data_IF_913147066587
#
_entry.id   IF_913147066587
#
_cell.length_a   1.000
_cell.length_b   1.000
_cell.length_c   1.000
_cell.angle_alpha   90.00
_cell.angle_beta   90.00
_cell.angle_gamma   90.00
#
_symmetry.space_group_name_H-M   'P 1'
#
loop_
_entity.id
_entity.type
_entity.pdbx_description
1 polymer ?
#
# COMPACT_ATOMS: atom_id res chain seq x y z
N UNK A 1 -16.10 37.86 -12.93
CA UNK A 1 -16.18 38.14 -10.75
C UNK A 1 -15.11 37.01 -11.05
N UNK A 2 -14.03 37.78 -11.09
CA UNK A 2 -12.90 36.77 -10.16
C UNK A 2 -13.38 36.89 -8.39
N UNK A 3 -13.92 35.42 -8.10
CA UNK A 3 -13.96 35.25 -7.07
C UNK A 3 -12.99 34.87 -6.16
N UNK A 4 -12.82 35.57 -4.95
CA UNK A 4 -12.22 36.19 -3.65
C UNK A 4 -12.54 34.73 -2.94
N UNK A 5 -11.82 33.69 -2.55
CA UNK A 5 -12.25 33.16 -1.16
C UNK A 5 -11.27 32.82 -0.20
N UNK A 6 -11.33 32.01 0.61
CA UNK A 6 -10.79 31.79 2.04
C UNK A 6 -9.40 30.44 1.83
N UNK A 7 -8.47 30.61 1.65
CA UNK A 7 -7.49 29.43 2.00
C UNK A 7 -8.03 28.35 1.95
N UNK A 8 -8.82 28.08 3.21
CA UNK A 8 -9.79 26.84 3.84
C UNK A 8 -11.04 25.98 2.92
N UNK A 9 -11.28 27.71 2.05
CA UNK A 9 -12.45 27.11 1.06
C UNK A 9 -11.55 26.46 0.02
N UNK A 10 -10.42 27.13 -0.09
CA UNK A 10 -9.60 26.79 -1.24
C UNK A 10 -8.96 25.26 -1.40
N UNK A 11 -8.41 24.76 0.06
CA UNK A 11 -8.51 23.41 0.20
C UNK A 11 -9.63 22.33 -0.04
N UNK A 12 -10.48 22.95 1.20
CA UNK A 12 -11.79 22.07 0.68
C UNK A 12 -12.45 22.09 -0.62
N UNK A 13 -12.23 22.86 -1.79
CA UNK A 13 -12.63 22.79 -3.10
C UNK A 13 -11.30 21.56 -3.81
N UNK A 14 -10.30 22.00 -3.36
CA UNK A 14 -8.79 21.19 -4.12
C UNK A 14 -9.31 19.54 -3.70
N UNK A 15 -9.25 19.30 -2.78
CA UNK A 15 -9.80 18.21 -1.86
C UNK A 15 -11.12 17.35 -2.93
N UNK A 16 -12.04 17.93 -2.68
CA UNK A 16 -12.87 17.51 -3.25
C UNK A 16 -12.80 17.53 -5.01
N UNK A 17 -12.13 18.39 -5.59
CA UNK A 17 -11.60 17.92 -6.69
C UNK A 17 -11.42 17.21 -7.23
N UNK A 18 -10.27 16.80 -6.52
CA UNK A 18 -9.48 15.17 -6.49
C UNK A 18 -10.01 14.10 -6.09
N UNK A 19 -11.38 14.12 -5.79
CA UNK A 19 -12.13 12.83 -5.13
C UNK A 19 -12.16 12.46 -3.85
N UNK A 20 -11.50 13.43 -2.82
CA UNK A 20 -11.41 13.01 -1.53
C UNK A 20 -12.73 13.00 -0.86
N UNK A 21 -13.33 12.37 -0.32
CA UNK A 21 -14.37 12.33 0.44
C UNK A 21 -14.47 12.14 1.85
N UNK A 22 -12.84 11.79 2.44
CA UNK A 22 -13.17 11.46 3.53
C UNK A 22 -11.66 12.03 4.26
N UNK A 23 -11.56 12.90 5.37
CA UNK A 23 -10.14 13.27 5.89
C UNK A 23 -10.09 12.83 7.50
N UNK A 24 -9.02 12.11 7.82
CA UNK A 24 -8.71 11.70 9.20
C UNK A 24 -7.60 12.31 9.47
N UNK A 25 -8.14 12.97 10.93
CA UNK A 25 -7.61 14.31 11.45
C UNK A 25 -7.56 13.86 13.05
N UNK A 26 -6.77 15.03 13.76
CA UNK A 26 -6.71 15.31 15.04
C UNK A 26 -7.11 16.72 15.02
N UNK A 27 -8.08 16.95 16.14
CA UNK A 27 -8.56 18.73 16.35
C UNK A 27 -6.82 19.39 16.42
N UNK A 28 -7.79 20.72 16.33
CA UNK A 28 -7.11 21.98 16.37
C UNK A 28 -6.23 22.36 14.89
N UNK A 29 -6.34 21.88 14.19
CA UNK A 29 -5.66 21.72 12.23
C UNK A 29 -6.87 22.35 11.29
N UNK A 30 -6.23 23.56 10.95
CA UNK A 30 -7.02 24.10 9.29
C UNK A 30 -8.47 24.11 9.67
N UNK A 31 -8.62 24.69 11.31
CA UNK A 31 -10.28 24.47 11.34
C UNK A 31 -10.98 25.32 10.16
N UNK A 32 -11.07 26.37 9.68
CA UNK A 32 -11.50 26.75 8.60
C UNK A 32 -11.93 25.45 7.23
N UNK A 33 -10.90 24.89 7.10
CA UNK A 33 -10.83 24.21 6.16
C UNK A 33 -11.88 23.06 6.43
N UNK A 34 -11.85 22.76 7.14
CA UNK A 34 -12.49 21.63 7.91
C UNK A 34 -14.24 22.41 8.26
N UNK A 35 -14.46 23.37 8.45
CA UNK A 35 -15.61 23.36 8.18
C UNK A 35 -16.28 23.90 6.83
N UNK A 36 -15.63 24.28 6.31
CA UNK A 36 -15.63 24.01 4.40
C UNK A 36 -15.87 22.82 3.94
N UNK A 37 -15.42 22.17 4.37
CA UNK A 37 -15.14 20.03 4.18
C UNK A 37 -16.61 20.29 4.38
N UNK A 38 -17.00 20.10 5.88
CA UNK A 38 -18.80 19.99 5.57
C UNK A 38 -19.83 20.37 5.06
N UNK A 39 -19.73 21.56 4.37
CA UNK A 39 -20.30 21.94 3.87
C UNK A 39 -20.09 21.52 2.38
N UNK A 40 -19.10 20.63 1.75
CA UNK A 40 -18.80 20.45 0.46
C UNK A 40 -19.07 18.82 1.15
N UNK A 41 -19.75 18.40 1.98
CA UNK A 41 -19.88 17.16 2.29
C UNK A 41 -18.94 16.11 2.44
N UNK A 42 -17.94 16.53 2.87
CA UNK A 42 -16.47 15.97 3.00
C UNK A 42 -16.70 15.04 4.40
N UNK A 43 -16.46 13.55 4.52
CA UNK A 43 -16.45 13.12 6.21
C UNK A 43 -15.31 13.23 6.77
N UNK A 44 -15.58 13.78 8.05
CA UNK A 44 -14.09 14.46 8.50
C UNK A 44 -14.31 13.17 9.84
N UNK A 45 -12.83 12.25 9.80
CA UNK A 45 -12.70 11.32 10.89
C UNK A 45 -12.21 12.16 11.99
N UNK A 46 -12.73 12.24 13.01
CA UNK A 46 -11.73 12.40 14.37
C UNK A 46 -10.98 11.69 14.95
N UNK A 47 -9.68 11.01 14.55
CA UNK A 47 -9.31 10.13 15.64
C UNK A 47 -8.94 10.42 17.17
N UNK A 48 -8.17 9.02 17.86
CA UNK A 48 -7.90 8.79 19.26
C UNK A 48 -6.36 9.76 18.89
N UNK A 49 -6.03 9.76 17.93
CA UNK A 49 -4.24 9.95 17.88
C UNK A 49 -4.40 10.32 16.57
N UNK A 50 -2.72 10.98 16.21
CA UNK A 50 -2.52 11.63 14.86
C UNK A 50 -2.06 10.64 14.06
N UNK A 51 -1.24 9.20 14.56
CA UNK A 51 -0.63 7.96 14.08
C UNK A 51 -2.21 7.25 13.79
N UNK A 52 -2.71 7.06 14.58
CA UNK A 52 -4.20 6.43 14.16
C UNK A 52 -4.74 7.16 12.68
N UNK A 53 -5.07 8.81 12.72
CA UNK A 53 -5.39 9.32 11.93
C UNK A 53 -4.84 8.78 10.07
N UNK A 54 -3.54 8.73 10.45
CA UNK A 54 -2.72 8.24 9.63
C UNK A 54 -2.65 7.30 8.86
N UNK A 55 -2.65 6.18 10.00
CA UNK A 55 -3.09 4.63 9.57
C UNK A 55 -4.19 4.26 9.21
N UNK A 56 -5.36 5.08 9.51
CA UNK A 56 -6.69 5.18 8.81
C UNK A 56 -6.55 6.23 7.20
N UNK A 57 -5.76 6.77 7.11
CA UNK A 57 -5.74 7.25 5.67
C UNK A 57 -5.12 6.51 4.82
N UNK A 58 -3.89 5.44 5.21
CA UNK A 58 -3.45 4.36 4.39
C UNK A 58 -4.03 3.75 4.22
N UNK A 59 -5.28 2.71 5.42
CA UNK A 59 -5.93 1.61 4.63
C UNK A 59 -7.16 2.54 4.03
N UNK A 60 -7.88 3.49 4.23
CA UNK A 60 -8.35 3.94 3.21
C UNK A 60 -7.75 4.15 1.74
N UNK A 61 -6.64 4.50 1.97
CA UNK A 61 -6.01 4.74 0.13
C UNK A 61 -5.46 3.49 -0.48
N UNK A 62 -4.85 2.18 -0.12
CA UNK A 62 -4.84 0.93 -0.43
C UNK A 62 -6.21 0.35 -0.96
N UNK A 63 -7.45 0.68 -0.29
CA UNK A 63 -8.85 0.00 -0.70
C UNK A 63 -9.42 0.94 -1.51
N UNK A 64 -9.59 2.29 -1.37
CA UNK A 64 -10.05 3.09 -2.31
C UNK A 64 -9.40 3.12 -3.56
N UNK A 65 -8.00 3.03 -3.63
CA UNK A 65 -7.76 3.16 -5.32
C UNK A 65 -7.44 4.28 -5.15
N UNK A 66 -7.17 5.65 -4.08
CA UNK A 66 -7.31 6.82 -4.39
C UNK A 66 -6.05 7.82 -3.05
N UNK A 67 -5.79 9.00 -3.75
CA UNK A 67 -5.04 9.66 -2.60
C UNK A 67 -6.01 9.86 -1.21
N UNK A 68 -5.50 9.64 -0.26
CA UNK A 68 -6.03 9.58 1.03
C UNK A 68 -5.86 11.50 1.95
N UNK A 69 -6.18 11.83 2.81
CA UNK A 69 -5.86 12.76 3.49
C UNK A 69 -5.56 12.52 4.98
N UNK A 70 -4.67 12.97 5.80
CA UNK A 70 -4.41 13.40 7.32
C UNK A 70 -3.93 14.35 7.59
N UNK A 71 -4.52 14.76 8.95
CA UNK A 71 -4.05 16.22 8.92
C UNK A 71 -3.46 16.27 10.78
N UNK A 72 -3.07 16.90 11.19
CA UNK A 72 -2.66 17.33 12.07
C UNK A 72 -2.37 18.88 12.42
N UNK A 73 -1.55 19.39 13.90
CA UNK A 73 -1.00 20.59 13.79
C UNK A 73 0.36 20.09 14.91
N UNK A 74 1.17 21.41 14.77
CA UNK A 74 1.90 21.38 15.47
C UNK A 74 2.94 20.19 16.24
N UNK A 75 2.78 20.07 17.43
CA UNK A 75 3.49 18.91 17.79
C UNK A 75 2.51 17.78 17.86
N UNK A 76 1.17 17.44 17.38
CA UNK A 76 1.25 16.37 16.72
C UNK A 76 1.85 15.83 15.26
N UNK A 77 2.26 16.95 14.96
CA UNK A 77 3.22 16.33 13.49
C UNK A 77 3.98 15.21 13.46
N UNK A 78 4.30 15.31 14.85
CA UNK A 78 5.62 14.52 15.21
C UNK A 78 4.79 12.60 15.10
N UNK A 79 4.02 12.55 15.82
CA UNK A 79 3.13 11.47 16.00
C UNK A 79 2.86 11.48 14.57
N UNK A 80 2.11 12.06 13.43
CA UNK A 80 1.35 11.91 11.98
C UNK A 80 3.02 11.49 11.70
N UNK A 81 3.60 12.02 11.50
CA UNK A 81 4.77 11.26 10.62
C UNK A 81 5.10 10.32 10.50
N UNK A 82 5.29 9.88 11.95
CA UNK A 82 5.46 7.93 12.94
C UNK A 82 4.53 7.51 12.31
N UNK A 83 3.33 7.53 11.52
CA UNK A 83 2.39 6.50 11.08
C UNK A 83 2.83 6.78 9.77
N UNK A 84 3.18 7.67 8.84
CA UNK A 84 3.43 7.61 7.50
C UNK A 84 4.36 6.61 6.98
N UNK A 85 5.26 5.81 8.06
CA UNK A 85 5.86 5.08 7.41
C UNK A 85 5.39 3.87 6.91
N UNK A 86 4.72 3.34 7.44
CA UNK A 86 3.72 2.44 6.53
C UNK A 86 2.81 2.71 5.03
N UNK A 87 2.39 3.92 5.02
CA UNK A 87 2.45 4.37 4.22
C UNK A 87 3.60 4.74 2.62
N UNK A 88 4.36 4.64 3.76
CA UNK A 88 6.15 4.67 2.62
C UNK A 88 6.64 3.70 1.93
N UNK A 89 6.30 2.75 3.17
CA UNK A 89 6.67 1.52 2.72
C UNK A 89 5.68 0.88 1.73
N UNK A 90 4.49 0.62 2.10
CA UNK A 90 3.33 0.21 1.34
C UNK A 90 3.01 1.28 0.09
N UNK A 91 4.14 1.91 -0.20
CA UNK A 91 3.33 2.51 -1.65
C UNK A 91 2.45 3.29 -1.64
N UNK A 92 1.65 3.70 -0.55
CA UNK A 92 0.35 4.17 -0.28
C UNK A 92 0.32 5.82 -0.07
N UNK A 93 -0.58 6.39 -1.43
CA UNK A 93 -0.68 7.98 -1.78
C UNK A 93 -1.28 8.06 -0.73
N UNK A 94 -0.65 9.18 0.09
CA UNK A 94 -1.10 9.98 1.97
C UNK A 94 -0.96 11.16 1.83
N UNK A 95 -2.01 12.12 1.80
CA UNK A 95 -1.53 13.55 1.79
C UNK A 95 -1.55 14.32 3.25
N UNK A 96 -0.18 14.10 3.47
CA UNK A 96 -0.16 14.79 5.08
C UNK A 96 -0.64 16.44 4.73
N UNK A 97 -1.24 16.83 5.64
CA UNK A 97 -1.59 18.60 5.88
C UNK A 97 -1.22 18.59 7.52
N UNK A 98 -0.27 19.76 7.64
CA UNK A 98 0.11 20.00 9.28
C UNK A 98 -0.06 21.64 9.25
N UNK A 99 -0.40 22.22 10.62
CA UNK A 99 0.00 24.11 10.96
C UNK A 99 0.81 23.96 11.54
N UNK A 100 1.52 24.99 11.39
CA UNK A 100 2.93 25.44 11.56
C UNK A 100 2.70 26.69 12.42
N UNK A 101 3.48 27.21 13.36
CA UNK A 101 3.88 28.57 13.16
C UNK A 101 4.37 29.72 12.01
N UNK A 102 3.63 30.73 12.07
CA UNK A 102 4.29 31.86 11.39
C UNK A 102 4.85 31.99 11.02
N UNK A 103 5.96 32.51 9.99
CA UNK A 103 7.21 33.18 9.93
C UNK A 103 7.44 33.85 10.95
N UNK A 104 6.85 34.89 11.14
CA UNK A 104 7.17 36.13 12.18
C UNK A 104 6.70 35.56 14.03
N UNK A 105 6.64 34.47 14.09
CA UNK A 105 6.87 33.80 15.40
C UNK A 105 7.76 32.93 15.37
N UNK A 106 8.72 32.35 14.16
CA UNK A 106 9.15 31.90 14.53
C UNK A 106 10.73 31.93 15.23
N UNK A 107 11.76 31.08 15.71
CA UNK A 107 12.76 31.28 16.16
C UNK A 107 12.81 32.50 17.82
N UNK A 108 11.26 32.39 18.16
CA UNK A 108 11.09 33.14 19.50
C UNK A 108 10.73 32.47 20.10
N UNK A 109 10.83 30.83 20.54
CA UNK A 109 10.07 30.10 21.11
C UNK A 109 8.87 30.03 21.90
N UNK A 110 8.17 30.02 19.92
CA UNK A 110 6.70 30.18 20.02
C UNK A 110 6.00 29.50 20.37
N UNK A 111 4.39 28.95 21.24
CA UNK A 111 4.62 27.73 21.47
C UNK A 111 3.88 27.08 20.50
N UNK A 112 4.39 25.72 20.83
CA UNK A 112 4.37 24.43 20.22
C UNK A 112 5.12 24.63 18.74
N UNK A 113 5.79 25.46 19.12
CA UNK A 113 7.26 25.38 17.82
C UNK A 113 7.75 24.60 17.12
N UNK A 114 7.91 24.04 16.01
CA UNK A 114 8.56 22.94 15.56
C UNK A 114 9.00 22.60 14.22
N UNK A 115 10.16 22.26 14.10
CA UNK A 115 10.29 22.19 12.44
C UNK A 115 10.05 20.77 12.13
N UNK A 116 8.84 21.08 11.20
CA UNK A 116 8.07 19.64 10.61
C UNK A 116 8.82 19.07 9.44
N UNK A 117 9.41 20.07 8.58
CA UNK A 117 9.95 19.75 7.43
C UNK A 117 11.00 18.34 7.14
N UNK A 118 12.27 18.83 8.68
CA UNK A 118 13.23 17.56 8.43
C UNK A 118 12.41 16.11 9.47
N UNK A 119 11.29 16.21 10.25
CA UNK A 119 10.53 14.84 10.26
C UNK A 119 10.03 14.30 9.46
N UNK A 120 9.61 14.76 8.39
CA UNK A 120 8.88 14.13 6.93
C UNK A 120 9.89 14.21 6.21
N UNK A 121 10.67 14.98 5.98
CA UNK A 121 11.58 14.40 4.93
C UNK A 121 12.02 13.01 4.51
N UNK A 122 12.10 11.75 5.21
CA UNK A 122 12.63 10.99 5.44
C UNK A 122 11.51 9.75 5.45
N UNK A 123 10.09 10.38 5.29
CA UNK A 123 9.01 9.70 5.30
C UNK A 123 7.84 9.79 4.20
N UNK A 124 8.33 10.75 3.21
CA UNK A 124 7.60 11.10 2.20
C UNK A 124 8.23 11.55 1.23
N UNK A 125 7.85 11.31 0.19
CA UNK A 125 8.71 11.40 -1.35
C UNK A 125 8.53 13.20 -1.42
N UNK A 126 7.73 13.86 -1.04
CA UNK A 126 7.99 15.34 -1.16
C UNK A 126 7.88 16.00 0.07
N UNK A 127 8.24 17.06 0.90
CA UNK A 127 7.91 17.65 1.79
C UNK A 127 7.88 19.22 1.53
N UNK A 128 6.69 20.00 1.78
CA UNK A 128 6.89 21.25 1.11
C UNK A 128 6.14 22.07 1.65
N UNK A 129 7.03 23.49 2.19
CA UNK A 129 5.89 24.67 3.05
C UNK A 129 5.19 25.55 2.00
N UNK A 130 3.74 25.85 2.77
CA UNK A 130 2.84 26.81 2.34
C UNK A 130 3.25 28.09 2.93
N UNK A 131 3.93 29.24 2.50
CA UNK A 131 3.87 30.24 3.34
C UNK A 131 3.59 31.58 3.04
N UNK A 132 3.14 31.34 2.14
CA UNK A 132 1.94 32.50 0.99
C UNK A 132 0.74 32.33 0.49
N UNK A 133 -0.76 32.51 0.65
CA UNK A 133 -1.77 32.38 0.03
C UNK A 133 -1.19 32.05 -1.39
N UNK A 134 -0.27 32.27 -2.35
CA UNK A 134 -0.07 32.18 -3.72
C UNK A 134 0.72 31.14 -4.07
N UNK A 135 1.17 30.00 -3.17
CA UNK A 135 1.62 28.83 -3.13
C UNK A 135 0.22 27.94 -2.96
N UNK A 136 -0.57 28.32 -2.55
CA UNK A 136 -1.43 26.88 -2.30
C UNK A 136 -2.34 26.48 -2.72
N UNK A 137 -2.87 26.64 -3.96
CA UNK A 137 -3.27 26.28 -5.37
C UNK A 137 -2.21 25.35 -5.78
N UNK A 138 -1.30 25.76 -6.00
CA UNK A 138 -0.30 24.80 -6.91
C UNK A 138 0.41 23.64 -6.05
N UNK A 139 0.98 23.93 -4.59
CA UNK A 139 1.06 23.06 -3.59
C UNK A 139 0.46 22.10 -3.89
N UNK A 140 -0.89 22.48 -3.27
CA UNK A 140 -2.14 21.58 -3.55
C UNK A 140 -1.58 20.42 -4.79
N UNK A 141 -2.00 20.75 -5.71
CA UNK A 141 -1.98 19.81 -7.17
C UNK A 141 -0.34 18.96 -7.24
N UNK A 142 0.20 19.70 -6.87
CA UNK A 142 1.72 19.04 -7.05
C UNK A 142 1.85 18.14 -5.83
N UNK A 143 0.94 18.18 -4.62
CA UNK A 143 0.92 17.16 -3.58
C UNK A 143 0.10 16.17 -4.20
N UNK A 144 -1.20 15.77 -4.88
CA UNK A 144 -1.85 14.70 -5.73
C UNK A 144 -0.69 14.27 -6.72
N UNK A 145 -0.05 14.93 -7.84
CA UNK A 145 0.77 14.81 -8.53
C UNK A 145 1.80 13.99 -7.73
N UNK A 146 2.82 14.40 -7.37
CA UNK A 146 3.86 13.71 -6.20
C UNK A 146 2.85 11.97 -6.06
N UNK A 147 2.40 12.28 -4.87
CA UNK A 147 1.59 11.08 -3.95
C UNK A 147 1.26 10.05 -4.92
N UNK A 148 0.65 9.86 -6.39
CA UNK A 148 0.37 9.23 -7.42
C UNK A 148 1.27 8.57 -8.55
N UNK A 149 2.32 9.41 -9.03
CA UNK A 149 3.00 9.23 -10.04
C UNK A 149 4.22 8.40 -9.17
N UNK A 150 4.48 7.60 -10.26
CA UNK A 150 5.99 6.68 -10.04
C UNK A 150 5.49 5.70 -9.20
N UNK A 151 6.72 5.69 -8.20
CA UNK A 151 6.49 4.87 -6.92
C UNK A 151 5.42 5.46 -6.28
N UNK A 152 3.64 5.10 -5.64
CA UNK A 152 3.31 5.92 -5.40
C UNK A 152 3.53 6.40 -3.67
N UNK A 153 3.34 7.16 -3.16
CA UNK A 153 3.83 7.05 -1.47
C UNK A 153 3.41 8.45 -1.05
N UNK A 154 3.35 9.03 0.75
CA UNK A 154 3.03 9.97 1.42
C UNK A 154 3.97 11.32 0.74
N UNK A 155 3.22 12.04 0.89
CA UNK A 155 3.61 13.92 0.56
C UNK A 155 2.60 14.47 2.17
N UNK A 156 3.50 15.65 2.24
CA UNK A 156 3.28 16.39 3.40
C UNK A 156 3.36 17.84 3.02
N UNK A 157 2.65 18.60 2.99
CA UNK A 157 2.61 19.88 2.97
C UNK A 157 2.68 20.72 4.48
N UNK A 158 3.27 21.62 4.71
CA UNK A 158 3.09 22.57 5.93
C UNK A 158 2.46 23.66 5.88
N UNK A 159 1.62 24.37 6.54
CA UNK A 159 0.76 25.43 5.95
C UNK A 159 0.96 26.00 7.26
N UNK A 160 1.35 27.36 6.63
CA UNK A 160 1.50 28.45 7.67
C UNK A 160 0.37 28.72 8.61
N UNK A 161 0.44 29.35 9.61
CA UNK A 161 -0.69 29.57 10.56
C UNK A 161 -1.05 28.57 11.75
N UNK A 162 -0.47 28.08 13.31
CA UNK A 162 -0.94 27.63 13.59
C UNK A 162 -2.10 26.55 13.84
N UNK A 163 -3.34 27.17 13.76
CA UNK A 163 -4.70 26.74 12.98
C UNK A 163 -4.56 26.16 11.80
N UNK A 164 -3.85 27.22 10.48
CA UNK A 164 -3.80 27.46 9.26
C UNK A 164 -4.37 28.81 9.20
N UNK A 165 -4.23 29.89 10.13
CA UNK A 165 -5.05 31.30 9.93
C UNK A 165 -5.00 31.73 8.87
N UNK A 166 -3.16 32.49 8.57
CA UNK A 166 -2.90 33.44 7.32
C UNK A 166 -3.51 32.55 6.27
N UNK A 167 -3.34 31.47 5.87
CA UNK A 167 -3.83 30.58 4.99
C UNK A 167 -5.05 30.96 4.63
N UNK A 168 -6.02 30.14 6.27
CA UNK A 168 -7.49 29.60 5.65
C UNK A 168 -8.38 30.80 5.80
N UNK A 169 -7.76 32.17 7.02
CA UNK A 169 -8.54 33.19 6.70
C UNK A 169 -8.15 34.40 5.60
N UNK A 170 -7.63 34.03 4.68
CA UNK A 170 -7.05 35.19 4.05
C UNK A 170 -8.02 34.81 2.99
N UNK A 171 -8.83 36.13 2.16
CA UNK A 171 -9.18 36.08 0.97
C UNK A 171 -8.33 36.15 0.00
N UNK A 172 -8.18 35.86 -0.87
CA UNK A 172 -7.26 36.29 -2.26
C UNK A 172 -7.85 35.27 -3.56
N UNK A 173 -7.28 35.87 -4.42
CA UNK A 173 -8.17 35.48 -5.85
C UNK A 173 -7.18 34.10 -5.99
N UNK A 174 -7.66 32.70 -5.64
CA UNK A 174 -6.31 31.81 -6.52
C UNK A 174 -6.82 31.51 -7.90
N UNK A 175 -7.67 32.13 -8.52
CA UNK A 175 -8.20 31.63 -9.93
C UNK A 175 -9.20 30.55 -9.89
N UNK A 176 -9.27 29.52 -11.21
CA UNK A 176 -10.19 28.09 -10.57
C UNK A 176 -9.29 27.33 -10.14
N UNK A 177 -9.78 26.50 -8.89
CA UNK A 177 -9.82 25.04 -8.64
C UNK A 177 -9.62 24.54 -9.96
N UNK A 178 -8.39 24.51 -10.58
CA UNK A 178 -8.32 22.90 -11.43
C UNK A 178 -8.05 21.38 -11.03
N UNK A 179 -9.02 20.77 -11.40
CA UNK A 179 -8.58 19.40 -10.77
C UNK A 179 -7.65 18.37 -12.00
N UNK A 180 -7.01 18.06 -11.91
CA UNK A 180 -6.00 17.14 -12.51
C UNK A 180 -6.54 16.02 -12.20
N UNK A 181 -7.82 15.16 -12.70
CA UNK A 181 -8.87 14.16 -12.68
C UNK A 181 -7.59 13.18 -12.53
N UNK A 182 -6.71 12.65 -13.70
CA UNK A 182 -5.79 11.77 -13.51
C UNK A 182 -5.15 11.32 -12.32
N UNK A 183 -4.44 12.30 -11.41
CA UNK A 183 -3.75 12.00 -9.92
C UNK A 183 -5.27 11.95 -8.98
N UNK A 184 -6.62 11.90 -9.18
CA UNK A 184 -7.44 11.19 -8.20
C UNK A 184 -7.44 9.87 -8.27
N UNK A 185 -6.48 9.40 -8.81
CA UNK A 185 -5.95 7.53 -8.47
C UNK A 185 -5.07 7.01 -8.56
N UNK A 186 -4.22 6.12 -7.93
CA UNK A 186 -3.15 5.78 -8.56
C UNK A 186 -3.23 3.99 -9.15
N UNK A 187 -1.57 3.80 -9.39
CA UNK A 187 -0.69 4.49 -10.42
C UNK A 187 -1.33 5.42 -11.31
N UNK A 188 -1.49 7.01 -11.26
CA UNK A 188 -1.94 8.15 -12.36
C UNK A 188 -1.51 8.07 -13.58
N UNK A 189 -0.07 8.02 -13.56
CA UNK A 189 0.57 7.50 -14.73
C UNK A 189 1.48 6.59 -15.37
N UNK A 190 1.54 5.49 -15.96
CA UNK A 190 1.82 4.15 -16.36
C UNK A 190 2.88 4.22 -17.29
N UNK A 191 3.55 3.95 -17.19
CA UNK A 191 4.94 3.93 -18.32
C UNK A 191 4.48 2.11 -18.74
N UNK A 192 4.83 2.26 -20.28
CA UNK A 192 5.41 0.50 -21.22
C UNK A 192 7.00 0.20 -20.85
N UNK A 193 7.05 -1.01 -20.77
CA UNK A 193 8.83 -1.34 -20.98
C UNK A 193 9.12 -1.28 -22.10
N UNK A 194 10.30 -0.77 -22.06
CA UNK A 194 11.28 -0.82 -23.02
C UNK A 194 10.97 -2.02 -24.45
N UNK A 195 11.13 -1.91 -25.73
CA UNK A 195 10.44 -3.05 -26.51
C UNK A 195 11.45 -3.84 -26.88
N UNK A 196 13.13 -3.09 -26.89
CA UNK A 196 13.93 -3.79 -26.29
C UNK A 196 14.39 -5.13 -25.37
N UNK A 197 14.26 -4.26 -24.31
CA UNK A 197 13.77 -5.20 -23.25
C UNK A 197 12.91 -6.19 -22.72
N UNK A 198 11.38 -5.70 -23.44
CA UNK A 198 10.29 -6.56 -23.66
C UNK A 198 10.99 -8.19 -24.90
N UNK A 199 11.65 -7.91 -25.76
CA UNK A 199 12.10 -9.10 -26.41
C UNK A 199 13.09 -9.57 -25.59
N UNK A 200 13.70 -8.94 -24.96
CA UNK A 200 15.33 -9.55 -23.97
C UNK A 200 14.52 -10.82 -23.44
N UNK A 201 13.74 -10.03 -22.37
CA UNK A 201 12.87 -11.00 -21.49
C UNK A 201 12.54 -12.17 -22.03
N UNK A 202 11.64 -11.75 -22.73
CA UNK A 202 10.87 -13.01 -23.62
C UNK A 202 11.44 -13.88 -24.28
N UNK A 203 13.20 -13.68 -24.72
CA UNK A 203 14.20 -14.61 -25.09
C UNK A 203 14.59 -15.55 -23.79
N UNK A 204 14.78 -15.01 -22.68
CA UNK A 204 14.89 -15.38 -21.48
C UNK A 204 13.90 -16.42 -21.24
N UNK A 205 12.63 -16.23 -20.91
CA UNK A 205 11.14 -16.58 -20.61
C UNK A 205 11.58 -18.22 -21.46
N UNK A 206 11.37 -17.94 -22.99
CA UNK A 206 11.56 -19.35 -23.53
C UNK A 206 12.64 -19.94 -23.25
N UNK A 207 13.73 -19.67 -23.61
CA UNK A 207 14.70 -20.49 -23.01
C UNK A 207 14.86 -21.58 -21.33
N UNK A 208 14.20 -20.63 -20.68
CA UNK A 208 13.88 -20.96 -19.22
C UNK A 208 12.66 -22.77 -18.94
N UNK A 209 13.87 -23.22 -18.47
CA UNK A 209 13.10 -24.65 -18.46
C UNK A 209 11.94 -24.77 -17.03
N UNK A 210 12.68 -23.55 -15.93
CA UNK A 210 11.79 -23.74 -14.71
C UNK A 210 11.90 -22.30 -14.07
N UNK A 211 11.04 -21.55 -14.94
CA UNK A 211 10.68 -20.25 -14.47
C UNK A 211 9.76 -19.86 -13.29
N UNK A 212 9.79 -19.09 -12.89
CA UNK A 212 9.14 -18.59 -11.24
C UNK A 212 8.79 -17.02 -11.34
N UNK A 213 7.66 -16.48 -11.20
CA UNK A 213 7.32 -15.36 -11.00
C UNK A 213 7.19 -15.17 -9.18
N UNK A 214 8.09 -14.15 -8.88
CA UNK A 214 7.54 -13.41 -7.64
C UNK A 214 6.57 -12.23 -7.78
N UNK A 215 5.53 -12.34 -7.09
CA UNK A 215 4.59 -11.47 -6.79
C UNK A 215 5.04 -10.50 -6.04
N UNK A 216 4.97 -9.38 -5.99
CA UNK A 216 4.97 -8.39 -4.72
C UNK A 216 4.38 -7.32 -4.90
N UNK A 217 4.66 -6.05 -3.77
CA UNK A 217 3.44 -5.50 -3.33
C UNK A 217 3.36 -4.42 -4.85
N UNK A 218 4.47 -4.53 -5.80
CA UNK A 218 4.16 -3.44 -6.59
C UNK A 218 3.10 -4.38 -7.54
N UNK A 219 2.55 -5.53 -7.94
CA UNK A 219 1.50 -6.06 -8.23
C UNK A 219 -0.13 -5.47 -7.97
N UNK A 220 -0.02 -5.28 -6.84
CA UNK A 220 -1.10 -4.86 -5.50
C UNK A 220 -1.62 -3.39 -6.31
N UNK A 221 -0.34 -2.54 -6.15
CA UNK A 221 -0.13 -1.23 -6.25
C UNK A 221 -0.45 -1.00 -7.77
N UNK A 222 0.36 -1.78 -8.79
CA UNK A 222 -0.13 -1.52 -10.03
C UNK A 222 -1.88 -2.13 -10.95
N UNK A 223 -2.66 -2.94 -9.42
CA UNK A 223 -3.74 -3.78 -10.16
C UNK A 223 -3.76 -4.59 -11.06
N UNK A 224 -2.35 -5.52 -10.89
CA UNK A 224 -1.52 -6.29 -12.15
C UNK A 224 -2.19 -7.41 -12.25
N UNK A 225 -3.03 -7.94 -11.23
CA UNK A 225 -3.58 -9.56 -10.67
C UNK A 225 -3.69 -10.15 -11.71
N UNK A 226 -4.62 -9.78 -12.42
CA UNK A 226 -5.32 -10.26 -13.73
C UNK A 226 -4.28 -10.24 -14.80
N UNK A 227 -3.33 -9.07 -15.26
CA UNK A 227 -2.29 -9.50 -16.23
C UNK A 227 -1.44 -10.33 -15.71
N UNK A 228 -0.75 -10.75 -14.62
CA UNK A 228 0.35 -11.57 -14.03
C UNK A 228 -0.79 -13.10 -14.31
N UNK A 229 -1.57 -13.22 -13.93
CA UNK A 229 -2.45 -14.44 -13.92
C UNK A 229 -2.66 -15.07 -15.46
N UNK A 230 -3.24 -14.16 -16.14
CA UNK A 230 -2.86 -14.45 -17.95
C UNK A 230 -1.49 -14.47 -18.42
N UNK A 231 -0.48 -13.99 -18.00
CA UNK A 231 1.33 -14.13 -18.29
C UNK A 231 1.15 -15.60 -17.66
N UNK A 232 1.25 -15.64 -16.46
CA UNK A 232 1.70 -16.99 -16.00
C UNK A 232 0.43 -18.07 -16.91
N UNK A 233 -0.58 -18.43 -16.86
CA UNK A 233 -1.03 -19.05 -17.15
C UNK A 233 -0.61 -19.67 -18.68
N UNK A 234 -0.41 -18.63 -19.79
CA UNK A 234 -0.08 -18.48 -21.16
C UNK A 234 1.45 -18.89 -21.05
N UNK A 235 2.29 -19.06 -20.25
CA UNK A 235 3.53 -19.55 -20.44
C UNK A 235 4.08 -21.01 -19.29
N UNK A 236 2.85 -21.14 -18.69
CA UNK A 236 2.92 -22.10 -17.48
C UNK A 236 3.85 -22.00 -16.56
N UNK A 237 3.89 -20.86 -15.48
CA UNK A 237 4.69 -20.45 -14.62
C UNK A 237 4.12 -20.17 -13.41
N UNK A 238 4.82 -21.10 -12.63
CA UNK A 238 4.53 -20.94 -11.05
C UNK A 238 4.74 -19.89 -10.27
N UNK A 239 3.56 -19.25 -9.63
CA UNK A 239 3.98 -18.03 -8.61
C UNK A 239 3.87 -18.24 -7.11
N UNK A 240 4.80 -17.30 -7.13
CA UNK A 240 4.91 -17.21 -5.86
C UNK A 240 4.67 -15.99 -5.20
N UNK A 241 3.92 -15.38 -4.00
CA UNK A 241 3.64 -14.28 -3.82
C UNK A 241 4.66 -13.87 -2.33
N UNK A 242 4.71 -12.36 -2.17
CA UNK A 242 5.05 -11.73 -0.98
C UNK A 242 4.04 -11.83 -0.09
N UNK A 243 4.19 -10.96 1.07
CA UNK A 243 3.07 -11.31 2.17
C UNK A 243 2.21 -10.11 1.49
N UNK A 244 2.55 -9.26 0.89
CA UNK A 244 1.96 -7.96 0.11
C UNK A 244 1.15 -8.61 -0.78
N UNK A 245 1.41 -9.42 -1.31
CA UNK A 245 0.96 -9.94 -2.69
C UNK A 245 0.26 -11.21 -2.68
N UNK A 246 0.21 -11.28 -1.04
CA UNK A 246 -1.02 -12.72 -0.89
C UNK A 246 -2.10 -12.69 -1.60
N UNK A 247 -2.80 -11.69 -2.11
CA UNK A 247 -4.00 -11.95 -3.27
C UNK A 247 -3.83 -11.95 -4.49
N UNK A 248 -2.55 -12.28 -4.93
CA UNK A 248 -2.51 -12.24 -6.65
C UNK A 248 -3.05 -13.85 -7.14
N UNK A 249 -3.33 -14.58 -6.34
CA UNK A 249 -3.94 -15.89 -7.13
C UNK A 249 -4.60 -16.56 -5.74
N UNK A 250 -5.62 -17.07 -6.18
CA UNK A 250 -6.50 -18.12 -4.90
C UNK A 250 -5.64 -18.77 -4.72
N UNK A 251 -6.19 -18.99 -3.64
CA UNK A 251 -5.70 -20.60 -3.03
C UNK A 251 -5.31 -22.41 -3.67
N UNK A 252 -6.85 -22.37 -4.32
CA UNK A 252 -7.03 -23.76 -5.16
C UNK A 252 -6.28 -23.27 -6.25
N UNK A 253 -5.93 -22.21 -7.00
CA UNK A 253 -5.29 -21.68 -8.50
C UNK A 253 -3.96 -22.58 -8.62
N UNK A 254 -4.20 -23.95 -9.93
CA UNK A 254 -2.58 -24.59 -9.70
C UNK A 254 -1.79 -23.89 -9.93
N UNK A 255 -1.41 -22.76 -10.33
CA UNK A 255 -0.23 -22.02 -10.31
C UNK A 255 0.14 -21.50 -9.03
N UNK A 256 -0.64 -21.20 -8.16
CA UNK A 256 -0.40 -20.65 -7.09
C UNK A 256 0.91 -21.57 -6.03
N UNK A 257 2.15 -21.35 -5.76
CA UNK A 257 3.32 -22.42 -5.19
C UNK A 257 3.50 -21.54 -3.68
N UNK A 258 2.18 -20.10 -3.32
CA UNK A 258 2.71 -19.78 -1.92
C UNK A 258 2.67 -19.06 -1.34
N UNK A 259 3.50 -18.40 -0.47
CA UNK A 259 4.24 -17.30 0.02
C UNK A 259 5.62 -17.35 0.24
N UNK A 260 6.22 -16.54 -0.39
CA UNK A 260 7.44 -16.55 -0.52
C UNK A 260 8.26 -15.77 0.58
N UNK A 261 9.51 -15.91 0.99
CA UNK A 261 10.58 -15.30 1.86
C UNK A 261 10.66 -15.81 2.93
N UNK A 262 10.57 -14.86 4.24
CA UNK A 262 11.54 -15.07 5.21
C UNK A 262 10.08 -15.20 6.17
N UNK A 263 9.22 -15.11 6.10
CA UNK A 263 7.56 -15.62 6.88
C UNK A 263 6.71 -16.23 5.22
N UNK A 264 7.82 -17.49 5.32
CA UNK A 264 7.06 -18.36 3.84
C UNK A 264 6.95 -19.60 4.21
N UNK A 265 5.80 -19.95 3.15
CA UNK A 265 5.38 -21.21 3.23
C UNK A 265 6.58 -22.07 2.45
N UNK A 266 7.36 -23.04 3.13
CA UNK A 266 8.64 -24.41 2.99
C UNK A 266 8.60 -24.50 1.20
N UNK A 267 7.19 -24.68 0.94
CA UNK A 267 7.27 -25.06 -1.08
C UNK A 267 7.71 -24.25 -1.48
N UNK A 268 7.31 -22.59 -1.07
CA UNK A 268 7.81 -21.41 -2.10
C UNK A 268 9.24 -20.96 -2.11
N UNK A 269 9.70 -20.99 -1.08
CA UNK A 269 11.26 -21.11 -0.85
C UNK A 269 11.82 -21.92 -1.90
N UNK A 270 11.36 -23.29 -1.86
CA UNK A 270 11.66 -24.68 -2.99
C UNK A 270 11.85 -23.80 -3.94
N UNK A 271 10.43 -23.87 -4.57
CA UNK A 271 10.11 -23.17 -6.06
C UNK A 271 11.66 -22.43 -6.13
N UNK A 272 11.80 -21.47 -5.56
CA UNK A 272 12.47 -20.33 -6.25
C UNK A 272 13.84 -21.10 -6.09
N UNK A 273 14.53 -21.79 -4.88
CA UNK A 273 15.88 -22.46 -4.89
C UNK A 273 15.50 -23.34 -6.40
N UNK A 274 14.62 -23.73 -6.45
CA UNK A 274 14.46 -24.89 -7.70
C UNK A 274 14.84 -24.65 -8.97
N UNK A 275 14.34 -23.23 -9.14
CA UNK A 275 14.22 -21.96 -10.60
C UNK A 275 15.68 -21.74 -11.39
N UNK A 276 15.19 -21.65 -12.59
CA UNK A 276 16.52 -21.55 -13.36
C UNK A 276 16.38 -19.66 -14.16
N UNK A 277 14.66 -19.31 -13.84
CA UNK A 277 14.67 -17.80 -13.89
C UNK A 277 13.64 -17.47 -13.29
N UNK A 278 14.13 -16.30 -12.31
CA UNK A 278 13.39 -15.73 -11.58
C UNK A 278 12.96 -14.19 -11.96
N UNK A 279 11.64 -14.37 -12.27
CA UNK A 279 10.86 -13.31 -12.33
C UNK A 279 10.37 -11.86 -11.02
N UNK A 280 10.94 -11.29 -10.39
CA UNK A 280 10.60 -10.58 -9.76
C UNK A 280 9.34 -9.28 -10.07
N UNK A 281 8.53 -9.10 -10.08
CA UNK A 281 6.72 -8.77 -10.47
C UNK A 281 6.63 -7.84 -9.58
N UNK A 282 6.95 -6.41 -9.99
CA UNK A 282 6.99 -5.16 -8.86
C UNK A 282 7.18 -4.94 -7.24
N UNK A 283 8.79 -5.95 -7.46
CA UNK A 283 9.76 -5.94 -6.20
C UNK A 283 10.77 -5.21 -6.24
N UNK A 284 11.25 -4.57 -5.15
CA UNK A 284 12.54 -4.07 -5.01
C UNK A 284 13.55 -4.88 -4.09
N UNK A 285 12.73 -6.16 -4.29
CA UNK A 285 13.88 -7.37 -3.92
C UNK A 285 14.51 -7.52 -2.75
N UNK A 286 13.30 -6.91 -1.88
CA UNK A 286 13.83 -6.63 0.02
C UNK A 286 14.48 -8.25 0.24
N UNK A 287 15.06 -8.03 1.45
CA UNK A 287 15.35 -9.06 2.43
C UNK A 287 14.29 -10.07 2.98
N UNK A 288 12.90 -9.39 3.08
CA UNK A 288 11.93 -9.98 3.12
C UNK A 288 11.56 -11.46 2.36
N UNK A 289 11.37 -10.67 0.90
CA UNK A 289 11.14 -11.64 -0.18
C UNK A 289 11.67 -12.71 -0.86
N UNK A 290 13.21 -12.12 -0.27
CA UNK A 290 14.28 -12.99 -0.62
C UNK A 290 14.93 -13.99 0.45
N UNK A 291 14.36 -13.65 1.46
CA UNK A 291 14.89 -14.89 2.82
C UNK A 291 16.34 -14.48 2.99
N UNK A 292 16.40 -13.09 3.41
CA UNK A 292 17.80 -12.05 3.26
C UNK A 292 18.74 -12.40 2.08
N UNK A 293 18.08 -12.87 1.37
CA UNK A 293 18.84 -12.73 -0.42
C UNK A 293 20.05 -13.51 -0.55
N UNK A 294 19.22 -15.14 0.61
CA UNK A 294 19.59 -16.48 -0.04
C UNK A 294 18.65 -16.88 -1.16
N UNK A 295 17.58 -16.10 -1.32
CA UNK A 295 16.90 -16.53 -2.74
C UNK A 295 16.58 -15.70 -3.67
N UNK A 296 16.81 -15.72 -4.90
CA UNK A 296 17.27 -17.65 -5.57
C UNK A 296 18.92 -17.88 -5.20
N UNK A 297 18.86 -18.52 -5.48
CA UNK A 297 20.75 -19.11 -5.50
C UNK A 297 21.42 -18.28 -6.33
N UNK A 298 22.80 -18.14 -6.04
CA UNK A 298 23.77 -17.33 -6.55
C UNK A 298 23.61 -17.96 -7.87
N UNK A 299 23.73 -16.89 -9.17
CA UNK A 299 24.32 -17.79 -10.45
C UNK A 299 22.54 -17.76 -11.34
N UNK A 300 21.85 -17.38 -10.68
CA UNK A 300 19.98 -17.83 -11.16
C UNK A 300 19.91 -16.61 -11.68
N UNK A 301 19.37 -16.43 -13.41
CA UNK A 301 18.94 -15.40 -14.26
C UNK A 301 17.85 -14.87 -13.79
N UNK A 302 17.97 -13.77 -12.97
CA UNK A 302 17.14 -12.39 -12.45
C UNK A 302 16.66 -11.99 -13.88
N UNK A 303 15.23 -11.12 -13.78
CA UNK A 303 14.67 -10.63 -14.52
C UNK A 303 13.73 -9.42 -13.20
N UNK A 304 13.63 -8.40 -13.54
CA UNK A 304 13.10 -7.11 -12.39
C UNK A 304 12.17 -6.82 -12.91
N UNK A 305 10.68 -6.13 -12.88
CA UNK A 305 10.18 -5.49 -13.24
C UNK A 305 9.46 -4.05 -12.10
N UNK A 306 10.42 -3.49 -12.37
CA UNK A 306 10.02 -2.11 -10.98
C UNK A 306 9.76 -0.78 -11.79
N UNK A 307 8.63 -0.01 -11.03
CA UNK A 307 8.57 1.08 -11.17
C UNK A 307 9.45 2.53 -11.13
N UNK A 308 10.54 2.23 -10.18
CA UNK A 308 11.73 2.69 -9.72
C UNK A 308 13.25 2.15 -10.61
N UNK A 309 13.50 2.94 -11.72
CA UNK A 309 14.80 2.52 -12.47
C UNK A 309 15.80 2.45 -11.25
N UNK A 310 15.91 3.11 -10.47
CA UNK A 310 17.23 3.17 -9.60
C UNK A 310 17.24 1.92 -8.38
N UNK A 311 16.05 0.99 -8.42
CA UNK A 311 16.25 -0.09 -7.43
C UNK A 311 16.37 -1.30 -8.67
N UNK A 312 16.34 -1.16 -9.39
CA UNK A 312 17.01 -1.87 -10.92
C UNK A 312 18.42 -2.85 -10.40
N UNK A 313 18.45 -4.39 -10.73
CA UNK A 313 19.62 -4.89 -10.25
C UNK A 313 20.19 -4.28 -9.26
N UNK A 314 20.05 -3.94 -7.91
CA UNK A 314 20.63 -3.42 -6.60
C UNK A 314 21.56 -4.51 -6.25
N UNK A 315 20.35 -5.79 -6.27
CA UNK A 315 20.88 -6.64 -5.30
C UNK A 315 21.90 -8.36 -5.96
N UNK A 316 21.56 -8.15 -6.85
CA UNK A 316 21.65 -9.37 -7.83
C UNK A 316 22.05 -8.88 -9.34
N UNK A 317 23.57 -9.29 -9.68
CA UNK A 317 24.15 -8.79 -10.97
C UNK A 317 24.01 -9.50 -11.89
N UNK A 318 23.32 -10.51 -12.15
CA UNK A 318 22.43 -11.28 -13.41
C UNK A 318 21.30 -10.72 -13.62
N UNK A 319 20.98 -9.16 -13.64
CA UNK A 319 19.29 -8.88 -13.51
C UNK A 319 19.07 -8.38 -14.50
N UNK A 320 18.69 -8.31 -15.50
CA UNK A 320 17.73 -7.60 -16.59
C UNK A 320 16.92 -6.94 -15.76
N UNK A 321 16.53 -6.07 -15.55
CA UNK A 321 15.81 -4.46 -15.23
C UNK A 321 15.25 -4.04 -16.26
N UNK A 322 13.96 -3.62 -16.25
CA UNK A 322 12.78 -3.20 -16.65
C UNK A 322 11.71 -2.23 -16.06
N UNK A 323 11.95 -0.89 -16.26
CA UNK A 323 11.71 0.25 -15.77
C UNK A 323 9.87 0.35 -15.58
N UNK A 324 9.50 -0.04 -15.30
CA UNK A 324 7.83 0.69 -15.54
C UNK A 324 6.53 -0.12 -14.87
N UNK A 325 5.46 0.28 -15.35
CA UNK A 325 4.56 -0.60 -14.92
C UNK A 325 4.06 -1.64 -15.04
N UNK A 326 3.77 -2.47 -14.12
CA UNK A 326 3.88 -4.15 -13.62
C UNK A 326 2.96 -4.26 -14.53
N UNK A 327 1.60 -3.54 -14.73
CA UNK A 327 0.38 -4.35 -15.48
C UNK A 327 0.77 -3.93 -17.01
N UNK A 328 0.83 -2.97 -17.55
CA UNK A 328 1.17 -3.07 -18.60
C UNK A 328 2.74 -3.72 -19.00
N UNK A 329 3.71 -4.24 -18.68
CA UNK A 329 4.97 -4.71 -18.83
C UNK A 329 4.30 -6.57 -19.02
N UNK A 330 3.44 -6.74 -18.20
CA UNK A 330 3.03 -8.15 -18.06
C UNK A 330 2.04 -8.81 -19.23
N UNK A 331 1.19 -7.69 -19.45
CA UNK A 331 0.39 -7.51 -20.79
C UNK A 331 1.30 -7.58 -22.15
N UNK A 332 2.22 -6.61 -22.37
CA UNK A 332 3.47 -6.52 -23.61
C UNK A 332 4.03 -8.12 -23.34
N UNK A 333 4.42 -8.75 -22.10
CA UNK A 333 5.38 -9.59 -22.37
C UNK A 333 4.25 -10.79 -22.44
N UNK A 334 2.92 -10.71 -22.35
CA UNK A 334 1.86 -12.20 -22.29
C UNK A 334 1.75 -12.18 -23.94
N UNK A 335 2.08 -10.89 -25.07
CA UNK A 335 1.85 -11.59 -26.30
C UNK A 335 2.94 -11.18 -26.85
N UNK A 336 4.75 -11.45 -26.18
CA UNK A 336 5.31 -11.59 -27.17
C UNK A 336 6.18 -12.67 -27.55
N UNK A 337 5.47 -13.67 -26.93
CA UNK A 337 5.71 -15.59 -27.41
C UNK A 337 4.75 -16.17 -27.98
N UNK A 338 4.60 -17.27 -28.63
CA UNK A 338 3.35 -18.07 -28.78
C UNK A 338 3.48 -18.45 -26.55
N UNK A 339 2.23 -19.47 -26.95
CA UNK A 339 2.21 -20.31 -25.42
C UNK A 339 3.11 -21.11 -24.91
N UNK A 340 3.51 -21.73 -24.13
CA UNK A 340 4.62 -22.06 -23.49
C UNK A 340 4.00 -23.55 -22.58
N UNK A 341 4.27 -24.56 -22.74
CA UNK A 341 3.42 -25.53 -21.93
C UNK A 341 5.12 -26.07 -21.00
N UNK A 342 4.80 -26.17 -19.45
CA UNK A 342 6.31 -27.11 -19.01
C UNK A 342 5.41 -28.22 -17.77
N UNK A 343 5.14 -28.59 -18.33
CA UNK A 343 3.90 -29.71 -17.33
C UNK A 343 4.55 -30.44 -16.46
N UNK A 344 5.95 -30.39 -16.34
CA UNK A 344 6.95 -31.58 -15.55
C UNK A 344 7.87 -30.72 -14.66
N UNK A 345 7.60 -29.62 -14.72
CA UNK A 345 8.21 -28.22 -14.04
C UNK A 345 6.63 -27.99 -13.09
N UNK A 346 5.66 -28.14 -13.38
CA UNK A 346 4.47 -27.44 -13.00
C UNK A 346 3.83 -28.75 -12.09
N UNK A 347 4.38 -30.19 -12.13
CA UNK A 347 4.30 -31.16 -11.28
C UNK A 347 5.12 -31.06 -10.13
N UNK A 348 6.25 -30.97 -10.87
CA UNK A 348 7.35 -30.77 -9.06
C UNK A 348 6.80 -29.68 -8.32
N UNK A 349 6.06 -28.69 -9.11
CA UNK A 349 5.86 -27.57 -7.67
C UNK A 349 4.52 -28.32 -7.40
N UNK A 350 4.00 -28.86 -8.10
CA UNK A 350 2.58 -29.29 -7.39
C UNK A 350 3.00 -30.21 -6.11
N UNK A 351 3.92 -30.70 -6.68
CA UNK A 351 4.26 -31.93 -5.27
C UNK A 351 4.84 -31.03 -4.08
N UNK A 352 5.53 -30.50 -4.29
CA UNK A 352 5.93 -29.02 -2.93
C UNK A 352 5.28 -28.50 -2.79
N UNK A 353 4.13 -28.32 -3.08
CA UNK A 353 2.89 -27.55 -2.67
C UNK A 353 2.05 -28.77 -1.78
N UNK A 354 1.89 -30.12 -2.39
CA UNK A 354 1.12 -30.73 -1.84
C UNK A 354 1.69 -31.44 -0.46
N UNK A 355 3.09 -31.52 -0.42
CA UNK A 355 4.09 -32.03 0.96
C UNK A 355 4.05 -31.31 1.64
N UNK A 356 4.05 -29.69 1.79
CA UNK A 356 3.74 -28.81 2.52
C UNK A 356 2.08 -28.63 3.40
N UNK A 357 1.43 -28.98 2.36
CA UNK A 357 -0.52 -28.59 2.94
C UNK A 357 -0.45 -30.20 3.87
N UNK A 358 0.09 -30.85 3.70
CA UNK A 358 0.46 -32.53 4.21
C UNK A 358 0.85 -32.01 5.46
N UNK A 359 2.14 -31.53 5.73
CA UNK A 359 2.75 -31.06 6.86
C UNK A 359 2.36 -30.01 7.90
N UNK A 360 1.42 -29.43 7.30
CA UNK A 360 0.76 -28.39 8.14
C UNK A 360 -0.62 -28.48 8.65
N UNK A 361 -1.11 -29.46 7.80
CA UNK A 361 -2.54 -30.13 8.29
C UNK A 361 -2.92 -30.66 9.82
N UNK A 362 -2.36 -31.26 10.03
CA UNK A 362 -2.54 -32.05 11.69
C UNK A 362 -2.21 -30.40 12.54
N UNK A 363 -1.86 -29.81 11.95
CA UNK A 363 -1.76 -28.09 13.11
C UNK A 363 -2.56 -27.49 12.81
N UNK A 364 -3.49 -27.43 11.53
CA UNK A 364 -4.44 -26.55 11.47
C UNK A 364 -5.63 -27.26 11.65
N UNK A 365 -5.77 -28.79 12.01
CA UNK A 365 -6.52 -29.35 12.56
C UNK A 365 -6.62 -30.07 13.82
N UNK A 366 -5.88 -29.12 14.70
CA UNK A 366 -5.78 -29.01 16.11
C UNK A 366 -6.72 -29.20 16.87
N UNK A 367 -6.69 -29.76 17.78
CA UNK A 367 -8.56 -29.96 18.96
C UNK A 367 -7.48 -29.07 20.33
N UNK A 368 -6.06 -28.94 20.47
CA UNK A 368 -5.28 -28.82 21.48
C UNK A 368 -6.28 -27.01 22.40
N UNK A 369 -5.91 -27.03 23.79
CA UNK A 369 -6.18 -26.00 24.13
C UNK A 369 -4.98 -25.49 24.58
N UNK A 370 -4.80 -23.70 24.71
CA UNK A 370 -5.55 -22.74 24.13
C UNK A 370 -5.73 -23.09 22.21
N UNK A 371 -6.19 -22.35 21.67
CA UNK A 371 -6.45 -22.93 20.38
C UNK A 371 -5.62 -22.61 19.79
N UNK A 372 -4.57 -23.42 18.39
CA UNK A 372 -3.12 -23.01 17.55
C UNK A 372 -4.28 -21.89 16.69
N UNK A 373 -2.71 -21.02 16.37
CA UNK A 373 -3.60 -19.90 15.49
C UNK A 373 -3.24 -20.95 14.13
N UNK A 374 -2.49 -21.58 13.39
CA UNK A 374 -2.93 -22.38 12.63
C UNK A 374 -4.41 -22.97 12.49
N UNK A 375 -5.36 -23.60 13.35
CA UNK A 375 -6.52 -24.04 13.52
C UNK A 375 -7.43 -22.29 13.48
N UNK A 376 -7.03 -21.07 14.11
CA UNK A 376 -7.87 -19.93 13.94
C UNK A 376 -7.80 -19.70 12.25
N UNK A 377 -6.65 -20.00 11.62
CA UNK A 377 -6.74 -19.44 10.34
C UNK A 377 -7.47 -20.64 9.31
N UNK A 378 -7.05 -21.13 9.66
CA UNK A 378 -8.38 -22.42 9.24
C UNK A 378 -9.51 -22.24 9.19
N UNK A 379 -10.51 -21.64 10.45
CA UNK A 379 -11.66 -21.95 10.67
C UNK A 379 -11.79 -20.28 9.96
N UNK A 380 -11.21 -19.27 10.09
CA UNK A 380 -11.38 -18.29 9.39
C UNK A 380 -11.47 -18.34 7.63
N UNK A 381 -10.45 -18.57 7.01
CA UNK A 381 -10.36 -19.00 5.61
C UNK A 381 -11.74 -19.75 5.11
N UNK A 382 -12.58 -20.67 6.25
CA UNK A 382 -13.46 -21.16 5.94
C UNK A 382 -14.95 -20.31 5.91
N UNK A 383 -14.75 -19.10 7.03
CA UNK A 383 -16.00 -18.53 7.44
C UNK A 383 -16.06 -17.42 6.41
N UNK A 384 -14.99 -16.67 6.14
CA UNK A 384 -15.07 -15.40 5.33
C UNK A 384 -15.95 -15.24 4.37
N UNK A 385 -16.28 -14.31 4.23
CA UNK A 385 -17.54 -13.67 2.87
C UNK A 385 -16.17 -13.94 2.05
N UNK A 386 -17.12 -14.31 0.22
CA UNK A 386 -16.66 -14.30 -0.98
C UNK A 386 -15.67 -12.95 -1.09
N UNK A 387 -16.40 -11.88 -0.72
CA UNK A 387 -15.89 -10.23 -1.14
C UNK A 387 -14.99 -9.65 0.37
N UNK A 388 -14.66 -10.68 1.06
CA UNK A 388 -14.14 -10.10 2.30
C UNK A 388 -12.28 -8.99 2.29
N UNK A 389 -12.42 -7.95 2.78
CA UNK A 389 -11.12 -7.73 3.11
C UNK A 389 -10.42 -7.98 4.81
N UNK A 390 -9.28 -8.37 4.57
CA UNK A 390 -8.42 -8.91 5.78
C UNK A 390 -7.24 -7.90 6.06
N UNK A 391 -7.20 -7.04 6.74
CA UNK A 391 -6.77 -5.99 7.05
C UNK A 391 -5.60 -6.72 8.60
N UNK A 392 -4.51 -6.95 8.40
CA UNK A 392 -3.77 -7.52 9.19
C UNK A 392 -2.80 -6.47 9.93
N UNK A 393 -2.57 -6.76 11.14
CA UNK A 393 -1.43 -6.30 11.71
C UNK A 393 -0.30 -6.66 11.66
N UNK A 394 1.01 -6.10 12.03
CA UNK A 394 2.67 -6.99 12.20
C UNK A 394 2.97 -7.97 12.83
N UNK A 395 3.92 -8.77 13.09
CA UNK A 395 4.41 -9.38 14.08
C UNK A 395 4.06 -10.61 13.62
N UNK A 396 3.68 -11.57 14.13
CA UNK A 396 3.13 -13.01 14.56
C UNK A 396 2.01 -12.84 13.73
N UNK A 397 0.65 -11.86 13.97
CA UNK A 397 -0.09 -12.35 13.17
C UNK A 397 -0.55 -12.17 12.07
N UNK A 398 0.97 -11.24 10.89
CA UNK A 398 1.01 -11.38 10.09
C UNK A 398 1.48 -12.51 9.36
N UNK A 399 2.65 -12.98 9.98
CA UNK A 399 3.10 -14.49 9.56
C UNK A 399 1.98 -15.43 9.77
N UNK A 400 1.27 -15.80 10.58
CA UNK A 400 0.26 -16.93 10.93
C UNK A 400 -1.07 -16.19 9.57
N UNK A 401 -1.71 -15.67 9.62
CA UNK A 401 -2.80 -14.80 8.67
C UNK A 401 -2.26 -14.95 6.97
N UNK A 402 -0.96 -14.42 6.81
CA UNK A 402 -0.10 -14.55 5.80
C UNK A 402 0.12 -15.70 5.13
N UNK A 403 0.13 -16.23 5.90
CA UNK A 403 0.73 -18.09 5.30
C UNK A 403 -0.25 -19.01 5.86
N UNK A 404 -1.03 -18.97 6.84
CA UNK A 404 -2.12 -20.05 7.04
C UNK A 404 -3.23 -19.15 6.64
N UNK A 405 -3.95 -18.53 6.79
CA UNK A 405 -5.26 -18.20 5.68
C UNK A 405 -5.31 -18.21 4.51
N UNK A 406 -6.31 -19.04 4.17
CA UNK A 406 -6.53 -19.45 2.67
C UNK A 406 -7.55 -18.22 1.99
N UNK A 407 -7.00 -17.33 1.18
CA UNK A 407 -8.60 -16.97 0.19
C UNK A 407 -8.78 -17.60 -1.08
N UNK A 408 -10.03 -18.12 -0.85
CA UNK A 408 -10.44 -19.34 -1.35
C UNK A 408 -10.80 -18.00 -2.73
N UNK A 409 -11.35 -16.90 -2.88
CA UNK A 409 -12.45 -16.08 -3.81
C UNK A 409 -11.71 -15.05 -4.49
N UNK A 410 -11.43 -15.40 -5.62
CA UNK A 410 -11.04 -13.60 -6.21
C UNK A 410 -11.07 -12.44 -6.24
N UNK A 411 -12.36 -12.21 -5.08
CA UNK A 411 -12.66 -11.14 -4.98
C UNK A 411 -12.56 -10.56 -3.30
N UNK A 412 -11.94 -11.44 -2.45
CA UNK A 412 -11.05 -11.46 -1.56
C UNK A 412 -9.18 -10.59 -1.40
N UNK A 413 -9.63 -9.99 -0.69
CA UNK A 413 -8.10 -8.94 -0.60
C UNK A 413 -7.24 -8.98 1.12
N UNK A 414 -6.46 -9.41 1.14
CA UNK A 414 -5.28 -9.69 2.12
C UNK A 414 -4.37 -8.10 2.01
N UNK A 415 -4.31 -7.29 2.92
CA UNK A 415 -3.30 -6.18 3.39
C UNK A 415 -2.68 -6.15 4.36
N UNK A 416 -1.55 -5.62 4.58
CA UNK A 416 -1.00 -5.80 5.78
C UNK A 416 -0.10 -4.58 5.87
N UNK A 417 0.15 -4.35 7.48
CA UNK A 417 0.83 -3.48 8.32
C UNK A 417 2.95 -3.86 7.36
N UNK A 418 3.23 -2.74 6.76
CA UNK A 418 4.58 -2.60 6.63
C UNK A 418 5.76 -2.93 7.52
N UNK A 419 5.28 -2.73 8.53
CA UNK A 419 6.02 -2.84 9.73
C UNK A 419 6.10 -2.24 11.14
N UNK A 420 4.83 -1.18 11.21
CA UNK A 420 4.37 -0.87 12.61
C UNK A 420 3.42 -1.44 13.17
N UNK A 421 3.55 -2.09 14.40
CA UNK A 421 2.76 -2.41 15.38
C UNK A 421 1.67 -1.65 15.80
N UNK A 422 0.28 -2.13 15.19
CA UNK A 422 -1.04 -1.01 15.70
C UNK A 422 -1.46 -0.55 14.51
N UNK A 423 -0.95 -0.78 13.55
CA UNK A 423 -1.34 -0.34 12.20
C UNK A 423 -2.91 -1.18 11.82
N UNK A 424 -3.22 -2.61 11.86
CA UNK A 424 -4.00 -3.11 11.51
C UNK A 424 -5.39 -2.48 11.77
N UNK A 425 -6.02 -2.19 13.07
CA UNK A 425 -6.95 -1.64 13.54
C UNK A 425 -7.18 -0.84 12.91
N UNK A 426 -6.59 0.66 13.60
CA UNK A 426 -7.22 2.21 12.09
C UNK A 426 -7.35 1.89 10.76
N UNK A 427 -6.31 1.28 10.27
CA UNK A 427 -6.25 0.80 8.93
C UNK A 427 -7.83 -0.03 8.22
N UNK A 428 -7.95 -0.78 9.38
CA UNK A 428 -9.33 -1.59 9.34
C UNK A 428 -10.18 -0.53 8.97
N UNK A 429 -10.28 0.32 10.02
CA UNK A 429 -11.70 1.67 9.46
C UNK A 429 -11.61 2.59 8.77
N UNK A 430 -10.11 2.97 8.01
CA UNK A 430 -9.93 3.67 6.60
C UNK A 430 -10.64 2.50 5.90
N UNK A 431 -10.41 0.88 5.93
CA UNK A 431 -10.21 0.35 4.59
C UNK A 431 -11.84 0.45 4.66
N UNK A 432 -12.84 0.37 6.07
CA UNK A 432 -14.11 0.59 5.98
C UNK A 432 -14.98 1.46 5.55
N UNK A 433 -14.16 2.81 5.68
CA UNK A 433 -14.51 4.33 5.34
C UNK A 433 -14.62 3.86 3.37
N UNK A 434 -13.71 3.47 3.40
CA UNK A 434 -13.51 3.09 1.18
C UNK A 434 -14.48 2.18 0.82
N UNK A 435 -15.00 1.04 1.41
CA UNK A 435 -15.71 0.05 1.28
C UNK A 435 -16.51 -0.01 2.52
N UNK A 436 -17.52 0.61 2.54
CA UNK A 436 -18.74 0.31 3.61
C UNK A 436 -19.72 -0.79 3.55
N UNK A 437 -19.63 -0.68 1.85
CA UNK A 437 -20.48 -2.25 1.89
C UNK A 437 -19.83 -3.54 2.19
N UNK A 438 -18.53 -3.58 1.97
CA UNK A 438 -17.74 -4.69 2.13
C UNK A 438 -17.55 -5.21 3.72
N UNK A 439 -17.46 -6.68 3.77
CA UNK A 439 -17.20 -7.35 5.17
C UNK A 439 -15.50 -6.82 5.74
N UNK A 440 -15.24 -6.12 6.17
CA UNK A 440 -13.27 -5.69 6.67
C UNK A 440 -12.87 -6.71 8.13
N UNK A 441 -12.32 -7.38 7.77
CA UNK A 441 -11.84 -8.61 8.98
C UNK A 441 -10.65 -7.62 9.32
N UNK A 442 -10.09 -7.30 10.75
CA UNK A 442 -8.62 -7.19 11.50
C UNK A 442 -8.51 -8.29 12.00
N UNK A 443 -7.52 -8.98 11.64
CA UNK A 443 -6.67 -9.73 12.30
C UNK A 443 -5.38 -9.29 13.09
N UNK A 444 -5.52 -9.00 14.16
CA UNK A 444 -4.55 -8.46 14.87
C UNK A 444 -4.00 -9.03 16.50
N UNK A 445 -2.51 -8.93 16.79
CA UNK A 445 -2.53 -9.19 18.63
C UNK A 445 -3.17 -8.53 19.37
N UNK A 446 -3.01 -9.05 20.80
CA UNK A 446 -3.38 -8.51 21.78
C UNK A 446 -2.51 -7.02 22.01
N UNK A 447 -1.13 -6.83 21.88
CA UNK A 447 0.08 -5.99 21.71
C UNK A 447 -0.50 -4.81 20.58
N UNK A 448 -0.48 -5.73 19.39
CA UNK A 448 -1.02 -4.47 18.48
C UNK A 448 -2.45 -3.79 18.43
N UNK A 449 -3.10 -4.41 18.87
CA UNK A 449 -4.08 -4.04 19.46
C UNK A 449 -4.34 -3.05 20.25
N UNK A 450 -3.82 -2.87 21.57
CA UNK A 450 -3.52 -1.95 22.22
C UNK A 450 -2.58 -0.85 22.47
N UNK A 451 -2.22 -0.47 20.93
CA UNK A 451 -1.66 0.45 20.45
C UNK A 451 -2.40 1.73 20.36
N UNK A 452 -3.49 1.50 19.22
CA UNK A 452 -4.48 1.69 19.28
C UNK A 452 -6.13 1.58 19.57
N UNK A 453 -6.29 1.00 20.70
CA UNK A 453 -7.48 0.46 21.21
C UNK A 453 -8.78 1.79 21.17
N UNK A 454 -8.23 2.93 21.48
CA UNK A 454 -8.61 3.99 21.37
C UNK A 454 -9.72 4.12 20.43
N UNK A 455 -9.45 3.75 19.38
CA UNK A 455 -9.94 3.80 17.96
C UNK A 455 -11.19 3.36 17.88
N UNK A 456 -11.98 2.11 18.98
CA UNK A 456 -12.95 1.91 19.45
C UNK A 456 -14.34 2.71 19.67
N UNK A 457 -13.48 3.56 20.18
CA UNK A 457 -14.71 4.81 20.14
C UNK A 457 -15.32 5.65 18.90
N UNK A 458 -13.87 5.98 18.36
CA UNK A 458 -14.02 6.16 16.99
C UNK A 458 -14.77 5.15 16.08
N UNK A 459 -14.42 4.45 16.23
CA UNK A 459 -15.23 3.24 15.69
C UNK A 459 -16.77 3.24 15.60
N UNK A 460 -16.96 3.53 16.84
CA UNK A 460 -18.73 3.70 18.11
C UNK A 460 -18.93 5.05 17.04
N UNK A 461 -18.62 6.35 17.15
CA UNK A 461 -19.24 7.47 17.02
C UNK A 461 -19.24 7.61 15.46
N UNK A 462 -18.54 7.20 14.78
CA UNK A 462 -18.34 7.33 12.88
C UNK A 462 -19.58 5.95 12.11
N UNK A 463 -19.86 5.21 12.94
CA UNK A 463 -20.47 4.00 13.06
C UNK A 463 -19.49 3.29 11.69
N UNK A 464 -18.56 3.27 11.91
CA UNK A 464 -17.86 2.19 10.96
C UNK A 464 -17.52 0.57 11.41
N UNK A 465 -18.20 -0.51 11.01
CA UNK A 465 -18.38 -1.73 12.04
C UNK A 465 -16.83 -2.35 10.70
N UNK A 466 -15.88 -3.03 11.66
CA UNK A 466 -15.12 -3.72 11.52
C UNK A 466 -15.26 -5.11 12.26
N UNK A 467 -15.21 -6.30 11.85
CA UNK A 467 -15.14 -7.33 12.61
C UNK A 467 -13.18 -7.40 12.93
#
# INVERSE_FOLDING_TARGET
MEKLMSGGRLIAEALVAHGVDHVFFMDAILRQALVEMEELGVRRILAHSEKGASYMADGYARIARRPAVCMSQSVGAANLAAGLQDAYFGQSPVIALTGRQVAAMQYRNAYQELPHEPLFRSLTKRSSRVELPEQLSMLLRQAFRDATTGQPGPVHLDIAGHTGDVIGSAKFNYGKVDSDNEFSVFPALRSPGHPDLIKKIATLIQAAKRPVVVADLGVTVSNAEAALQAFAERYSIPVVASLDAKSTLVESHPLNAGIVGTYSRDCANQVVTAADLVIFAGSNVSDQVTNNWTLPRDGTQVVQIYCDPAELGRNYQNTVGIPGDVRLILEQLTVALEPISRAQWLAQVAQYVSDWKKSVEPLRSSAEMPIRPERLCKELSECLPADAIVVSDTGYSSQWSGTLLFLEHEAQRYYRAAGSLGWGFPASLGAKCARPDLPVVCFTGDGGFMYHMLELETALRWKINTI
#
